data_IF_538151417703
#
_entry.id   IF_538151417703
#
_cell.length_a   1.000
_cell.length_b   1.000
_cell.length_c   1.000
_cell.angle_alpha   90.00
_cell.angle_beta   90.00
_cell.angle_gamma   90.00
#
_symmetry.space_group_name_H-M   'P 1'
#
loop_
_entity.id
_entity.type
_entity.pdbx_description
1 polymer ?
#
# COMPACT_ATOMS: atom_id res chain seq x y z
N UNK A 1 -3.22 -3.82 -25.93
CA UNK A 1 -3.87 -4.57 -25.08
C UNK A 1 -5.21 -4.49 -24.46
N UNK A 2 -5.15 -5.55 -23.57
CA UNK A 2 -6.30 -5.41 -23.00
C UNK A 2 -6.83 -4.96 -21.90
N UNK A 3 -7.18 -3.96 -21.74
CA UNK A 3 -7.51 -3.31 -19.83
C UNK A 3 -8.80 -2.83 -19.78
N UNK A 4 -9.47 -4.37 -20.21
CA UNK A 4 -10.61 -4.83 -19.22
C UNK A 4 -10.72 -5.05 -18.13
N UNK A 5 -10.99 -4.70 -17.48
CA UNK A 5 -11.47 -5.04 -15.77
C UNK A 5 -12.89 -4.69 -15.21
N UNK A 6 -13.25 -4.99 -14.34
CA UNK A 6 -14.04 -5.15 -13.51
C UNK A 6 -13.81 -4.23 -11.72
N UNK A 7 -14.96 -3.49 -11.52
CA UNK A 7 -14.30 -2.54 -10.54
C UNK A 7 -14.85 -3.75 -9.03
N UNK A 8 -13.70 -3.51 -8.55
CA UNK A 8 -14.29 -4.51 -7.04
C UNK A 8 -15.09 -3.58 -5.90
N UNK A 9 -15.68 -4.23 -5.40
CA UNK A 9 -16.63 -3.26 -4.59
C UNK A 9 -15.58 -2.86 -3.15
N UNK A 10 -16.02 -2.24 -2.59
CA UNK A 10 -15.13 -1.47 -1.34
C UNK A 10 -14.86 -2.35 -0.55
N UNK A 11 -16.04 -3.60 -0.07
CA UNK A 11 -15.54 -4.24 0.62
C UNK A 11 -14.76 -5.68 0.50
N UNK A 12 -14.80 -5.49 -1.01
CA UNK A 12 -13.63 -6.36 -1.29
C UNK A 12 -12.33 -6.05 -1.65
N UNK A 13 -12.40 -4.72 -2.29
CA UNK A 13 -11.17 -4.10 -1.87
C UNK A 13 -10.09 -4.13 -0.57
N UNK A 14 -11.14 -3.52 0.54
CA UNK A 14 -10.68 -3.76 1.94
C UNK A 14 -10.39 -4.83 2.30
N UNK A 15 -10.88 -6.40 1.97
CA UNK A 15 -10.46 -7.22 2.27
C UNK A 15 -9.56 -7.64 1.73
N UNK A 16 -9.02 -7.30 0.65
CA UNK A 16 -7.62 -7.62 -0.29
C UNK A 16 -6.52 -6.65 0.80
N UNK A 17 -6.87 -5.51 0.56
CA UNK A 17 -5.66 -4.97 1.66
C UNK A 17 -5.56 -6.15 3.06
N UNK A 18 -6.32 -6.22 3.43
CA UNK A 18 -6.35 -6.48 4.48
C UNK A 18 -5.66 -8.20 4.93
N UNK A 19 -5.89 -9.02 3.53
CA UNK A 19 -5.33 -10.63 3.57
C UNK A 19 -3.52 -9.67 3.42
N UNK A 20 -3.27 -8.74 2.95
CA UNK A 20 -1.87 -9.24 1.81
C UNK A 20 -1.06 -7.63 3.20
N UNK A 21 0.48 -7.86 2.96
CA UNK A 21 0.79 -6.88 3.59
C UNK A 21 2.07 -6.22 3.13
N UNK A 22 1.89 -5.91 1.75
CA UNK A 22 3.16 -5.65 1.25
C UNK A 22 2.41 -5.21 0.07
N UNK A 23 3.03 -3.34 -0.24
CA UNK A 23 2.18 -2.98 -1.10
C UNK A 23 3.46 -1.77 -1.18
N UNK A 24 3.39 -1.08 -2.77
CA UNK A 24 4.41 -0.26 -3.15
C UNK A 24 3.67 1.29 -2.37
N UNK A 25 5.00 2.34 -2.41
CA UNK A 25 4.05 3.69 -1.79
C UNK A 25 4.65 4.30 -2.47
N UNK A 26 4.36 5.13 -3.08
CA UNK A 26 4.77 6.68 -3.83
C UNK A 26 4.83 7.57 -2.92
N UNK A 27 5.76 8.43 -3.39
CA UNK A 27 5.56 9.54 -2.91
C UNK A 27 6.26 10.81 -3.76
N UNK A 28 6.44 12.40 -3.46
CA UNK A 28 6.27 13.13 -4.74
C UNK A 28 8.16 13.84 -4.00
N UNK A 29 8.99 13.75 -4.87
CA UNK A 29 10.59 13.90 -4.62
C UNK A 29 10.88 15.24 -4.99
N UNK A 30 10.52 16.12 -5.51
CA UNK A 30 10.69 17.45 -6.09
C UNK A 30 10.54 17.15 -7.35
N UNK A 31 9.32 16.62 -7.13
CA UNK A 31 8.74 16.50 -8.97
C UNK A 31 8.79 15.30 -9.21
N UNK A 32 9.56 14.59 -8.73
CA UNK A 32 9.53 13.19 -9.47
C UNK A 32 9.09 11.82 -8.51
N UNK A 33 8.05 10.92 -8.84
CA UNK A 33 7.83 10.17 -8.41
C UNK A 33 9.24 9.31 -7.26
N UNK A 34 8.71 8.75 -6.26
CA UNK A 34 9.78 8.34 -5.28
C UNK A 34 8.97 6.66 -4.82
N UNK A 35 9.03 5.40 -5.68
CA UNK A 35 8.60 4.64 -5.14
C UNK A 35 9.10 3.22 -4.16
N UNK A 36 8.84 2.96 -3.14
CA UNK A 36 9.56 1.84 -2.63
C UNK A 36 8.56 1.47 -1.87
N UNK A 37 8.90 -0.39 -1.69
CA UNK A 37 7.70 -1.18 -1.09
C UNK A 37 7.70 -1.13 0.48
N UNK A 38 6.80 -0.89 0.72
CA UNK A 38 6.59 -1.32 2.03
C UNK A 38 5.88 -2.34 2.91
N UNK A 39 6.38 -2.89 3.82
CA UNK A 39 5.22 -3.81 4.61
C UNK A 39 4.41 -3.33 5.88
N UNK A 40 3.12 -3.45 5.69
CA UNK A 40 2.17 -2.85 6.41
C UNK A 40 1.42 -3.86 7.07
N UNK A 41 0.92 -3.21 8.52
CA UNK A 41 -0.23 -3.72 8.93
C UNK A 41 -1.36 -3.22 8.85
N UNK A 42 -2.45 -3.67 8.50
CA UNK A 42 -4.04 -2.73 8.39
C UNK A 42 -4.58 -3.16 9.31
N UNK A 43 -5.50 -1.41 9.86
CA UNK A 43 -6.45 -1.84 11.10
C UNK A 43 -7.59 -1.09 10.40
N UNK A 44 -8.95 -2.03 10.27
CA UNK A 44 -9.94 -1.72 9.55
C UNK A 44 -11.32 -1.41 11.19
N UNK A 45 -11.58 0.07 11.42
CA UNK A 45 -12.47 0.29 12.49
C UNK A 45 -13.54 1.09 11.86
N UNK A 46 -14.55 0.77 11.75
CA UNK A 46 -15.88 1.15 11.40
C UNK A 46 -15.97 1.43 9.87
N UNK A 47 -15.83 0.64 9.04
CA UNK A 47 -15.47 0.61 7.54
C UNK A 47 -14.56 1.52 6.95
N UNK A 48 -13.58 2.43 8.39
CA UNK A 48 -11.88 3.07 7.66
C UNK A 48 -11.20 2.27 8.29
N UNK A 49 -10.10 2.24 7.01
CA UNK A 49 -8.78 1.34 7.33
C UNK A 49 -7.54 2.21 7.00
N UNK A 50 -6.41 1.87 8.14
CA UNK A 50 -5.53 2.51 8.34
C UNK A 50 -4.66 1.42 7.52
N UNK A 51 -3.64 1.48 7.30
CA UNK A 51 -2.27 0.75 7.27
C UNK A 51 -1.03 1.86 7.92
N UNK A 52 -0.47 0.73 8.60
CA UNK A 52 0.92 1.25 9.85
C UNK A 52 1.98 0.48 9.19
N UNK A 53 3.26 0.67 9.44
CA UNK A 53 4.34 0.46 8.99
C UNK A 53 5.84 0.99 9.40
N UNK A 54 7.07 0.89 9.72
CA UNK A 54 8.46 1.37 10.30
C UNK A 54 9.03 2.28 9.26
N UNK A 55 9.60 2.88 9.38
CA UNK A 55 11.02 3.14 8.51
C UNK A 55 12.22 4.39 9.23
N UNK A 56 13.23 4.12 8.68
CA UNK A 56 14.12 4.52 9.30
C UNK A 56 13.78 6.02 9.97
N UNK A 57 14.23 6.66 10.81
CA UNK A 57 13.87 8.00 11.39
C UNK A 57 14.71 9.19 10.69
N UNK A 58 15.76 8.65 9.92
CA UNK A 58 16.80 9.59 9.77
C UNK A 58 16.84 9.36 7.76
N UNK A 59 15.91 8.27 7.20
CA UNK A 59 16.07 8.01 6.05
C UNK A 59 15.34 8.53 5.17
N UNK A 60 15.29 8.05 3.66
CA UNK A 60 14.53 9.11 2.72
C UNK A 60 13.40 9.36 2.90
N UNK A 61 12.86 8.33 3.37
CA UNK A 61 11.19 8.05 3.55
C UNK A 61 10.71 9.00 4.45
N UNK A 62 11.42 9.29 5.55
CA UNK A 62 10.55 9.99 6.58
C UNK A 62 10.77 11.39 6.35
N UNK A 63 11.81 11.66 5.87
CA UNK A 63 12.24 12.84 4.82
C UNK A 63 10.68 13.62 4.10
N UNK A 64 10.53 12.50 3.31
CA UNK A 64 10.01 12.69 2.08
C UNK A 64 8.60 12.95 2.62
N UNK A 65 8.15 12.14 3.25
CA UNK A 65 6.82 12.54 3.89
C UNK A 65 6.83 13.82 5.02
N UNK A 66 7.93 14.45 5.96
CA UNK A 66 7.70 15.51 6.21
C UNK A 66 7.56 16.97 5.10
N UNK A 67 8.25 16.73 4.23
CA UNK A 67 8.26 17.63 2.97
C UNK A 67 6.87 17.48 2.32
N UNK A 68 6.39 16.34 1.81
CA UNK A 68 4.59 16.64 1.36
C UNK A 68 4.50 14.90 1.73
N UNK A 69 3.23 14.83 2.28
CA UNK A 69 2.87 13.89 3.08
C UNK A 69 1.46 13.18 2.10
N UNK A 70 1.15 13.79 1.45
CA UNK A 70 0.35 12.91 0.21
C UNK A 70 1.39 12.00 -0.53
N UNK A 71 0.53 10.69 -0.59
CA UNK A 71 1.28 9.62 -1.58
C UNK A 71 -0.23 8.87 -1.82
N UNK A 72 0.63 7.28 -2.43
CA UNK A 72 -0.79 6.73 -3.01
C UNK A 72 0.16 5.03 -2.57
N UNK A 73 -0.67 4.04 -1.95
CA UNK A 73 -0.35 2.65 -1.86
C UNK A 73 -0.55 1.59 -2.69
N UNK A 74 -0.23 1.18 -3.90
CA UNK A 74 -0.87 0.39 -4.47
C UNK A 74 -0.03 -1.16 -4.30
N UNK A 75 -1.62 -1.96 -4.31
CA UNK A 75 -0.67 -3.52 -4.05
C UNK A 75 -1.47 -4.34 -5.25
N UNK A 76 -0.81 -5.48 -5.92
CA UNK A 76 -1.12 -6.18 -6.62
C UNK A 76 -1.90 -7.17 -5.94
N UNK A 77 -2.79 -8.67 -5.89
CA UNK A 77 -2.47 -9.67 -5.76
C UNK A 77 -3.31 -10.52 -6.44
N UNK A 78 -2.52 -11.68 -6.75
CA UNK A 78 -3.04 -12.43 -7.92
C UNK A 78 -3.26 -13.38 -7.87
N UNK A 79 -5.10 -14.30 -8.01
CA UNK A 79 -5.72 -14.91 -7.74
C UNK A 79 -6.34 -16.09 -8.79
N UNK A 80 -5.45 -17.45 -8.55
CA UNK A 80 -5.99 -17.74 -9.37
C UNK A 80 -6.15 -17.22 -10.97
N UNK A 81 -7.29 -17.10 -11.57
CA UNK A 81 -6.75 -16.31 -12.90
C UNK A 81 -7.22 -15.05 -13.25
N UNK A 82 -7.03 -14.18 -12.01
CA UNK A 82 -7.59 -12.64 -11.70
C UNK A 82 -6.74 -12.19 -11.18
N UNK A 83 -6.36 -10.94 -11.44
CA UNK A 83 -5.16 -9.97 -10.84
C UNK A 83 -6.10 -8.61 -10.39
N UNK A 84 -6.08 -8.27 -9.04
CA UNK A 84 -6.43 -7.47 -8.26
C UNK A 84 -5.75 -6.29 -7.90
N UNK A 85 -5.65 -5.21 -8.64
CA UNK A 85 -4.99 -4.41 -8.33
C UNK A 85 -5.60 -3.26 -7.50
N UNK A 86 -5.13 -2.80 -6.18
CA UNK A 86 -5.79 -1.72 -5.45
C UNK A 86 -4.85 -0.86 -4.99
N UNK A 87 -5.52 0.75 -5.84
CA UNK A 87 -4.83 1.77 -5.12
C UNK A 87 -5.68 2.90 -4.78
N UNK A 88 -4.76 2.83 -3.32
CA UNK A 88 -5.08 3.91 -2.72
C UNK A 88 -4.47 5.30 -2.35
N UNK A 89 -5.35 6.23 -2.51
CA UNK A 89 -4.89 7.71 -2.23
C UNK A 89 -4.80 8.54 -0.95
N UNK A 90 -3.88 8.73 -0.49
CA UNK A 90 -4.15 9.52 1.15
C UNK A 90 -3.18 9.98 1.46
N UNK A 91 -2.77 10.24 2.80
CA UNK A 91 -1.69 10.97 3.53
C UNK A 91 -1.17 10.00 4.20
N UNK A 92 0.45 10.33 4.35
CA UNK A 92 0.82 9.26 5.54
C UNK A 92 1.44 10.82 6.99
N UNK A 93 1.42 9.91 7.69
CA UNK A 93 1.68 11.03 8.92
C UNK A 93 2.69 10.11 10.25
N UNK A 94 3.72 10.40 10.66
CA UNK A 94 4.68 10.13 11.09
C UNK A 94 4.49 10.13 12.76
N UNK A 95 4.13 9.23 13.31
CA UNK A 95 3.52 8.89 14.46
C UNK A 95 4.67 9.40 15.23
N UNK A 96 4.34 10.16 16.75
CA UNK A 96 4.91 10.16 18.02
C UNK A 96 5.43 8.66 18.69
N UNK A 97 6.77 8.86 18.89
CA UNK A 97 7.51 7.82 19.32
C UNK A 97 7.44 7.41 20.71
N UNK A 98 6.75 7.28 21.48
CA UNK A 98 7.24 7.90 22.61
C UNK A 98 8.10 6.73 23.38
N UNK A 99 8.11 5.62 22.66
CA UNK A 99 8.99 4.72 23.18
C UNK A 99 10.55 4.77 23.11
N UNK A 100 10.73 6.03 22.49
CA UNK A 100 11.68 6.17 21.87
C UNK A 100 12.65 5.47 22.30
N UNK A 101 13.30 4.08 21.45
CA UNK A 101 14.02 3.70 21.72
C UNK A 101 14.97 4.76 22.30
N UNK A 102 15.47 4.06 23.33
CA UNK A 102 16.44 4.53 23.84
C UNK A 102 17.82 4.34 23.06
N UNK A 103 17.71 4.12 22.43
CA UNK A 103 19.01 4.23 21.89
C UNK A 103 19.84 4.16 22.02
N UNK A 104 20.20 3.14 22.41
CA UNK A 104 21.30 3.79 21.86
C UNK A 104 22.22 3.39 21.15
N UNK A 105 21.44 2.55 20.76
CA UNK A 105 22.05 2.21 19.34
C UNK A 105 21.49 3.22 17.97
N UNK A 106 21.38 4.36 18.16
CA UNK A 106 20.69 4.98 16.84
C UNK A 106 20.63 4.46 15.47
N UNK A 107 21.58 3.46 15.23
CA UNK A 107 21.07 2.97 13.74
C UNK A 107 19.87 2.64 13.93
N UNK A 108 19.61 1.81 14.85
CA UNK A 108 18.32 1.19 15.13
C UNK A 108 17.04 2.28 15.15
N UNK A 109 17.08 3.44 15.17
CA UNK A 109 15.84 4.16 15.39
C UNK A 109 15.07 3.93 14.60
N UNK A 110 14.09 3.84 14.45
CA UNK A 110 12.61 3.53 14.21
C UNK A 110 11.34 4.55 14.19
N UNK A 111 10.78 5.10 13.08
CA UNK A 111 9.59 5.69 13.12
C UNK A 111 8.38 4.73 12.94
N UNK A 112 7.09 4.82 13.14
CA UNK A 112 6.00 4.22 12.86
C UNK A 112 5.76 5.45 11.79
N UNK A 113 4.65 4.90 10.91
CA UNK A 113 4.03 6.31 9.89
C UNK A 113 2.83 5.07 9.55
N UNK A 114 1.40 6.18 9.67
CA UNK A 114 0.68 5.84 9.55
C UNK A 114 -0.19 6.22 8.58
N UNK A 115 -0.63 5.67 7.48
CA UNK A 115 -1.38 5.83 6.02
C UNK A 115 -2.55 5.83 6.35
N UNK A 116 -3.56 7.01 5.92
CA UNK A 116 -4.82 7.05 5.96
C UNK A 116 -5.17 7.19 4.51
N UNK A 117 -5.78 6.63 4.06
CA UNK A 117 -6.47 6.58 2.72
C UNK A 117 -7.94 7.37 2.32
N UNK A 118 -7.76 8.19 1.53
CA UNK A 118 -8.94 9.07 1.26
C UNK A 118 -9.53 8.85 -0.05
N UNK A 119 -8.53 7.38 -0.81
CA UNK A 119 -9.51 7.30 -1.89
C UNK A 119 -9.09 5.68 -1.73
N UNK A 120 -10.23 5.02 -2.13
CA UNK A 120 -9.68 3.62 -2.34
C UNK A 120 -9.93 3.19 -3.89
N UNK A 121 -9.44 2.17 -4.95
CA UNK A 121 -10.07 1.89 -5.85
C UNK A 121 -9.61 0.65 -6.59
N UNK A 122 -10.28 -0.23 -6.57
CA UNK A 122 -9.79 -1.72 -7.17
C UNK A 122 -10.28 -2.30 -7.89
N UNK A 123 -9.26 -2.39 -8.83
CA UNK A 123 -10.05 -3.22 -10.14
C UNK A 123 -9.68 -4.86 -10.54
N UNK A 124 -10.43 -5.54 -10.95
CA UNK A 124 -10.04 -7.24 -11.24
C UNK A 124 -9.99 -7.24 -12.59
N UNK A 125 -9.09 -7.91 -12.74
CA UNK A 125 -8.68 -8.24 -14.46
C UNK A 125 -8.63 -9.62 -14.62
N UNK A 126 -9.95 -10.02 -15.08
CA UNK A 126 -10.03 -11.01 -15.44
C UNK A 126 -8.84 -11.78 -16.55
N UNK A 127 -8.79 -12.60 -16.62
CA UNK A 127 -8.44 -13.62 -17.66
C UNK A 127 -9.06 -14.25 -18.66
N UNK A 128 -9.89 -13.90 -18.70
CA UNK A 128 -10.41 -14.24 -20.07
C UNK A 128 -9.24 -15.08 -20.39
N UNK A 129 -8.91 -14.27 -21.05
CA UNK A 129 -8.37 -14.84 -21.98
C UNK A 129 -7.31 -15.63 -21.89
N UNK A 130 -7.32 -16.29 -21.08
CA UNK A 130 -6.56 -17.05 -21.09
C UNK A 130 -6.84 -18.33 -20.86
N UNK A 131 -8.56 -18.21 -21.79
CA UNK A 131 -8.94 -19.21 -21.35
C UNK A 131 -8.55 -20.32 -21.79
N UNK A 132 -8.19 -19.76 -23.00
CA UNK A 132 -7.70 -20.55 -23.79
C UNK A 132 -7.08 -21.13 -23.35
N UNK A 133 -6.40 -21.14 -22.93
CA UNK A 133 -5.50 -21.76 -22.41
C UNK A 133 -5.83 -22.59 -21.89
N UNK A 134 -6.34 -22.77 -21.59
CA UNK A 134 -6.68 -23.37 -20.84
C UNK A 134 -6.28 -24.38 -20.67
N UNK A 135 -6.11 -24.46 -20.99
CA UNK A 135 -5.94 -25.33 -20.68
C UNK A 135 -5.31 -25.19 -20.04
N UNK A 136 -5.66 -24.90 -19.70
CA UNK A 136 -4.66 -25.33 -18.58
C UNK A 136 -4.88 -25.27 -18.06
N UNK A 137 -5.78 -25.61 -18.08
CA UNK A 137 -6.19 -25.84 -17.18
C UNK A 137 -6.50 -26.53 -16.71
N UNK A 138 -6.15 -26.25 -16.43
CA UNK A 138 -6.48 -26.85 -15.58
C UNK A 138 -6.23 -26.96 -15.26
#
# INVERSE_FOLDING_TARGET
MNTNFTKLKMQDAIKTIQNNDLCTLTLCNNGSPFCTPIIYDSDCYCGNIKLTFETCVDGKLSELIENDNNCCCQLTNRCNNKIEVITMEGTCEILPNESTCPCLHEESCFVTVEFTPCKITGRCYGNQRRRNTSCCNN
#
